data_IF_386866296619
#
_entry.id   IF_386866296619
#
_cell.length_a   1.000
_cell.length_b   1.000
_cell.length_c   1.000
_cell.angle_alpha   90.00
_cell.angle_beta   90.00
_cell.angle_gamma   90.00
#
_symmetry.space_group_name_H-M   'P 1'
#
loop_
_entity.id
_entity.type
_entity.pdbx_description
1 polymer ?
#
# COMPACT_ATOMS: atom_id res chain seq x y z
N UNK A 1 -7.74 13.46 -7.32
CA UNK A 1 -7.41 12.80 -6.25
C UNK A 1 -6.01 11.89 -6.05
N UNK A 2 -5.37 11.57 -6.13
CA UNK A 2 -4.39 10.67 -6.73
C UNK A 2 -4.17 9.34 -6.03
N UNK A 3 -4.56 8.37 -6.69
CA UNK A 3 -4.80 6.92 -6.06
C UNK A 3 -3.01 5.69 -5.12
N UNK A 4 -2.38 5.78 -6.73
CA UNK A 4 -0.95 5.10 -6.09
C UNK A 4 0.00 5.96 -5.07
N UNK A 5 0.20 5.25 -4.55
CA UNK A 5 0.53 5.56 -3.26
C UNK A 5 1.89 5.57 -3.40
N UNK A 6 2.79 6.86 -2.48
CA UNK A 6 3.94 7.34 -2.66
C UNK A 6 5.27 6.45 -1.58
N UNK A 7 6.12 5.27 -1.74
CA UNK A 7 6.90 5.34 -0.46
C UNK A 7 7.95 6.04 -0.78
N UNK A 8 8.73 6.83 0.63
CA UNK A 8 9.60 7.71 -0.04
C UNK A 8 10.77 7.11 1.59
N UNK A 9 12.17 6.75 1.20
CA UNK A 9 13.20 6.18 1.92
C UNK A 9 13.28 7.53 2.64
N UNK A 10 14.06 7.63 4.20
CA UNK A 10 14.41 8.31 4.56
C UNK A 10 16.12 7.95 5.02
N UNK A 11 16.66 8.93 4.91
CA UNK A 11 18.07 9.21 4.84
C UNK A 11 18.58 10.74 5.32
N UNK A 12 20.06 10.98 5.20
CA UNK A 12 20.39 11.92 5.76
C UNK A 12 19.94 13.36 4.97
N UNK A 13 18.97 13.06 3.79
CA UNK A 13 18.73 14.39 3.23
C UNK A 13 17.49 14.79 3.92
N UNK A 14 16.83 14.11 4.80
CA UNK A 14 15.96 13.95 5.11
C UNK A 14 16.03 14.13 6.72
N UNK A 15 16.85 14.41 7.35
CA UNK A 15 17.47 13.90 8.82
C UNK A 15 16.76 15.11 9.87
N UNK A 16 15.58 15.71 9.71
CA UNK A 16 15.13 16.42 10.21
C UNK A 16 13.17 16.77 10.69
N UNK A 17 12.67 17.02 11.11
CA UNK A 17 11.36 16.85 11.49
C UNK A 17 10.63 17.86 10.40
N UNK A 18 10.85 19.04 10.17
CA UNK A 18 10.41 19.61 8.94
C UNK A 18 10.64 19.29 7.45
N UNK A 19 11.49 18.64 7.09
CA UNK A 19 11.88 17.83 6.41
C UNK A 19 10.99 16.67 5.81
N UNK A 20 11.16 15.68 6.95
CA UNK A 20 9.87 14.52 6.67
C UNK A 20 8.62 14.96 6.98
N UNK A 21 7.85 16.42 7.72
CA UNK A 21 6.76 16.73 7.53
C UNK A 21 6.45 17.57 5.94
N UNK A 22 7.77 18.42 5.51
CA UNK A 22 7.37 18.20 3.96
C UNK A 22 6.97 17.88 3.23
N UNK A 23 7.76 15.93 3.19
CA UNK A 23 7.41 14.81 2.93
C UNK A 23 6.32 14.36 2.59
N UNK A 24 5.47 14.40 4.01
CA UNK A 24 4.26 13.93 4.30
C UNK A 24 3.40 14.94 3.27
N UNK A 25 3.74 16.52 3.41
CA UNK A 25 2.82 17.20 2.94
C UNK A 25 2.51 17.64 1.46
N UNK A 26 3.87 16.94 1.29
CA UNK A 26 4.48 16.65 -0.39
C UNK A 26 3.94 15.58 -1.55
N UNK A 27 3.54 14.49 -0.17
CA UNK A 27 2.62 13.53 -0.42
C UNK A 27 3.01 11.84 -0.25
N UNK A 28 4.03 12.11 0.76
CA UNK A 28 4.24 10.82 1.16
C UNK A 28 3.23 10.20 1.91
N UNK A 29 3.17 8.87 1.29
CA UNK A 29 2.40 8.19 2.27
C UNK A 29 2.89 6.66 2.75
N UNK A 30 3.87 6.47 2.82
CA UNK A 30 4.81 5.23 3.85
C UNK A 30 6.26 5.72 3.52
N UNK A 31 6.91 5.78 4.61
CA UNK A 31 8.55 6.40 5.24
C UNK A 31 9.07 5.01 5.11
N UNK A 32 9.83 4.66 4.33
CA UNK A 32 10.71 3.77 4.32
C UNK A 32 12.11 3.46 5.12
N UNK A 33 12.21 2.79 6.08
CA UNK A 33 13.52 2.71 6.44
C UNK A 33 14.45 1.80 6.38
N UNK A 34 15.82 2.03 5.77
CA UNK A 34 16.75 1.30 4.81
C UNK A 34 17.44 0.35 6.10
N UNK A 35 16.85 -1.02 6.74
CA UNK A 35 18.06 -0.90 8.30
C UNK A 35 18.78 -1.59 8.19
N UNK A 36 19.77 -1.60 8.52
CA UNK A 36 21.41 -2.61 8.39
C UNK A 36 22.56 -1.14 7.50
N UNK A 37 22.11 -0.50 7.30
CA UNK A 37 23.11 0.72 6.67
C UNK A 37 23.37 1.80 7.65
N UNK A 38 22.62 2.41 9.11
CA UNK A 38 22.42 3.21 9.47
C UNK A 38 22.50 2.96 11.09
N UNK A 39 22.89 3.31 11.79
CA UNK A 39 22.41 3.43 13.71
C UNK A 39 20.68 3.61 14.21
N UNK A 40 20.66 2.23 14.88
CA UNK A 40 19.53 2.76 15.48
C UNK A 40 18.79 3.65 16.08
N UNK A 41 19.49 4.81 16.49
CA UNK A 41 19.18 6.09 17.26
C UNK A 41 18.47 6.96 16.24
N UNK A 42 19.16 6.88 14.87
CA UNK A 42 19.47 7.66 13.67
C UNK A 42 17.30 6.79 13.43
N UNK A 43 17.13 6.17 13.52
CA UNK A 43 16.03 5.92 12.99
C UNK A 43 14.74 5.81 13.74
N UNK A 44 15.21 5.42 14.90
CA UNK A 44 14.23 5.77 16.39
C UNK A 44 14.17 7.34 15.94
N UNK A 45 14.42 8.12 16.23
CA UNK A 45 13.99 10.16 15.94
C UNK A 45 13.34 10.42 14.80
N UNK A 46 13.85 9.45 13.28
CA UNK A 46 13.30 9.23 12.59
C UNK A 46 11.67 8.57 12.12
N UNK A 47 11.57 7.79 13.19
CA UNK A 47 10.34 6.96 13.52
C UNK A 47 9.53 8.10 14.46
N UNK A 48 9.90 9.01 15.13
CA UNK A 48 9.26 9.52 15.88
C UNK A 48 8.95 10.83 15.20
N UNK A 49 9.47 11.40 14.57
CA UNK A 49 9.29 12.71 13.68
C UNK A 49 8.20 12.47 12.43
N UNK A 50 8.10 10.90 12.01
CA UNK A 50 7.40 10.48 10.91
C UNK A 50 6.07 10.33 11.74
N UNK A 51 5.81 9.48 13.04
CA UNK A 51 4.19 9.52 13.72
C UNK A 51 3.84 10.92 14.25
N UNK A 52 4.75 12.38 14.72
CA UNK A 52 4.39 13.28 14.77
C UNK A 52 3.72 14.37 13.50
N UNK A 53 4.57 13.91 12.34
CA UNK A 53 4.28 14.83 11.52
C UNK A 53 2.92 14.29 10.51
N UNK A 54 2.37 12.73 10.78
CA UNK A 54 1.32 11.76 10.42
C UNK A 54 -0.23 12.37 11.49
N UNK A 55 0.29 12.49 12.85
CA UNK A 55 -1.00 13.51 13.64
C UNK A 55 -0.92 14.69 13.33
N UNK A 56 0.13 15.49 12.79
CA UNK A 56 -0.42 17.03 13.35
C UNK A 56 -1.16 17.16 11.40
N UNK A 57 -1.00 16.19 10.62
CA UNK A 57 -0.90 16.79 9.18
C UNK A 57 -2.70 15.99 9.23
N UNK A 58 -3.07 14.77 10.10
CA UNK A 58 -4.09 14.34 9.97
C UNK A 58 -3.80 13.26 8.78
N UNK A 59 -2.83 12.99 8.27
CA UNK A 59 -2.65 11.97 7.13
C UNK A 59 -2.19 10.36 7.73
N UNK A 60 -2.74 9.65 6.90
CA UNK A 60 -2.38 8.20 7.40
C UNK A 60 -0.96 7.97 6.59
N UNK A 61 -0.04 8.16 7.46
CA UNK A 61 1.28 7.59 6.81
C UNK A 61 2.08 6.18 7.55
N UNK A 62 2.36 5.04 7.25
CA UNK A 62 3.02 4.10 7.18
C UNK A 62 4.40 4.11 7.56
N UNK A 63 4.37 3.09 8.29
CA UNK A 63 6.28 2.99 8.42
C UNK A 63 6.98 1.36 7.84
N UNK A 64 7.77 1.29 6.57
CA UNK A 64 8.35 0.22 6.40
C UNK A 64 9.40 0.19 6.97
N UNK A 65 9.71 -1.03 7.54
CA UNK A 65 11.57 -1.72 7.56
C UNK A 65 11.82 -2.33 6.86
N UNK A 66 12.57 -2.14 6.10
CA UNK A 66 13.32 -2.94 5.17
C UNK A 66 14.72 -3.42 5.45
N UNK A 67 14.81 -4.63 5.56
CA UNK A 67 15.57 -5.79 5.74
C UNK A 67 17.17 -5.78 4.56
N UNK A 68 18.02 -5.80 5.04
CA UNK A 68 19.57 -5.45 4.33
C UNK A 68 19.45 -6.78 3.67
N UNK A 69 19.20 -8.13 4.63
CA UNK A 69 18.91 -9.24 3.93
C UNK A 69 20.92 -9.74 3.83
N UNK A 70 20.97 -10.74 3.56
CA UNK A 70 22.48 -11.57 3.37
C UNK A 70 23.39 -10.47 2.72
N UNK A 71 24.49 -9.72 3.14
CA UNK A 71 25.47 -9.02 2.21
C UNK A 71 26.14 -10.10 1.46
N UNK A 72 26.53 -11.76 1.97
CA UNK A 72 27.22 -11.78 0.97
C UNK A 72 26.85 -13.66 0.79
N UNK A 73 26.83 -14.51 -0.35
CA UNK A 73 26.27 -15.92 -0.26
C UNK A 73 24.96 -16.41 -0.32
N UNK A 74 24.97 -17.97 -0.06
CA UNK A 74 24.06 -18.67 -0.21
C UNK A 74 23.59 -18.83 0.84
N UNK A 75 23.52 -17.70 1.91
CA UNK A 75 23.34 -17.93 3.17
C UNK A 75 21.83 -18.11 3.67
N UNK A 76 21.17 -17.67 5.30
CA UNK A 76 20.16 -17.73 5.56
C UNK A 76 19.13 -16.35 5.08
N UNK A 77 18.08 -16.30 4.57
CA UNK A 77 17.67 -15.61 4.40
C UNK A 77 17.25 -14.27 5.72
N UNK A 78 17.76 -14.77 6.33
CA UNK A 78 17.57 -13.64 7.82
C UNK A 78 19.36 -13.88 7.76
N UNK A 79 20.35 -12.47 8.33
CA UNK A 79 21.48 -12.82 9.27
C UNK A 79 21.27 -12.34 10.45
N UNK A 80 21.71 -12.74 11.53
CA UNK A 80 21.35 -12.48 13.01
C UNK A 80 21.45 -10.79 12.71
N UNK A 81 21.83 -9.63 11.77
CA UNK A 81 21.84 -8.50 12.31
C UNK A 81 20.43 -8.27 11.53
N UNK A 82 19.62 -9.11 10.53
CA UNK A 82 18.44 -8.59 10.21
C UNK A 82 17.31 -9.31 11.19
N UNK A 83 18.14 -10.29 11.78
CA UNK A 83 17.03 -10.92 13.37
C UNK A 83 16.92 -10.05 14.13
N UNK A 84 17.95 -9.27 14.52
CA UNK A 84 17.84 -8.42 15.43
C UNK A 84 17.20 -6.72 14.88
N UNK A 85 17.45 -6.49 13.64
CA UNK A 85 16.77 -5.59 13.30
C UNK A 85 15.15 -5.30 13.38
N UNK A 86 15.22 -6.85 13.07
CA UNK A 86 13.44 -7.05 12.55
C UNK A 86 12.83 -7.35 13.97
N UNK A 87 13.39 -7.87 15.22
CA UNK A 87 12.60 -7.59 16.63
C UNK A 87 12.88 -6.25 17.41
N UNK A 88 14.10 -5.35 16.32
CA UNK A 88 13.37 -3.87 16.91
C UNK A 88 12.56 -3.18 15.73
N UNK A 89 12.42 -3.30 14.98
CA UNK A 89 10.99 -3.44 13.97
C UNK A 89 9.40 -3.41 14.26
N UNK A 90 9.72 -4.45 14.87
CA UNK A 90 8.62 -5.28 15.83
C UNK A 90 7.86 -4.33 16.64
N UNK A 91 9.02 -4.36 17.64
CA UNK A 91 9.02 -3.10 19.38
C UNK A 91 8.60 -2.29 18.92
N UNK A 92 8.89 -1.53 18.27
CA UNK A 92 8.83 0.29 18.02
C UNK A 92 7.84 0.17 17.39
N UNK A 93 7.15 -0.94 16.76
CA UNK A 93 5.82 -0.69 16.37
C UNK A 93 5.84 -0.44 14.73
N UNK A 94 6.57 -0.89 13.94
CA UNK A 94 6.54 -0.69 12.39
C UNK A 94 5.07 -1.08 12.09
N UNK A 95 4.70 -0.97 10.74
CA UNK A 95 3.35 -1.21 10.20
C UNK A 95 3.81 -2.51 9.35
N UNK A 96 4.69 -2.43 8.72
CA UNK A 96 5.36 -3.44 7.69
C UNK A 96 6.32 -3.65 7.52
N UNK A 97 6.72 -4.85 7.28
CA UNK A 97 8.43 -5.09 6.88
C UNK A 97 8.47 -5.53 5.41
N UNK A 98 9.87 -5.23 4.52
CA UNK A 98 10.00 -5.81 3.83
C UNK A 98 11.11 -6.70 3.68
N UNK A 99 11.10 -7.88 3.12
CA UNK A 99 12.01 -9.00 2.98
C UNK A 99 13.23 -9.05 1.73
N UNK A 100 14.77 -8.61 2.08
CA UNK A 100 15.95 -8.51 0.93
C UNK A 100 15.54 -9.96 0.36
N UNK A 101 16.14 -10.27 -1.18
CA UNK A 101 16.38 -11.08 -1.45
C UNK A 101 16.12 -12.90 -0.96
N UNK A 102 14.43 -12.50 -1.82
CA UNK A 102 13.60 -13.67 -1.71
C UNK A 102 13.81 -14.58 -2.80
N UNK A 103 13.93 -15.97 -2.31
CA UNK A 103 13.55 -16.89 -3.60
C UNK A 103 12.78 -17.82 -3.68
N UNK A 104 11.96 -17.96 -2.69
CA UNK A 104 10.84 -19.31 -2.29
C UNK A 104 9.84 -18.24 -1.55
N UNK A 105 8.34 -18.45 -1.79
CA UNK A 105 7.53 -18.40 -0.41
C UNK A 105 8.07 -18.99 1.31
N UNK A 106 8.47 -19.97 0.87
CA UNK A 106 9.25 -20.27 1.99
C UNK A 106 10.32 -19.39 3.47
N UNK A 107 10.73 -18.61 2.41
CA UNK A 107 11.64 -17.65 3.15
C UNK A 107 10.93 -16.90 3.80
N UNK A 108 9.45 -16.53 4.32
CA UNK A 108 8.97 -15.98 5.19
C UNK A 108 8.48 -16.74 6.38
N UNK A 109 9.27 -18.16 6.73
CA UNK A 109 9.42 -18.97 7.67
C UNK A 109 9.95 -18.51 8.30
N UNK A 110 11.03 -18.00 8.26
CA UNK A 110 11.79 -17.24 9.39
C UNK A 110 11.83 -15.70 9.75
N UNK A 111 11.20 -15.25 8.85
CA UNK A 111 10.70 -13.84 9.42
C UNK A 111 9.42 -14.17 9.97
N UNK A 112 8.71 -15.15 10.12
CA UNK A 112 7.64 -15.58 10.92
C UNK A 112 8.26 -16.00 12.44
N UNK A 113 8.90 -16.84 12.41
CA UNK A 113 9.51 -17.62 13.63
C UNK A 113 10.17 -16.42 14.18
N UNK A 114 10.71 -15.20 13.95
CA UNK A 114 11.18 -14.28 14.93
C UNK A 114 9.86 -13.59 15.53
N UNK A 115 8.96 -12.89 14.45
CA UNK A 115 7.90 -12.58 15.12
C UNK A 115 6.81 -13.11 16.25
N UNK A 116 7.32 -14.43 16.14
CA UNK A 116 5.96 -15.44 16.95
C UNK A 116 6.80 -15.48 18.22
N UNK A 117 8.09 -15.53 18.21
CA UNK A 117 9.04 -15.13 19.48
C UNK A 117 8.51 -13.88 20.42
N UNK A 118 8.82 -12.80 19.42
CA UNK A 118 8.16 -11.21 20.00
C UNK A 118 6.91 -11.09 20.06
N UNK A 119 5.73 -12.28 19.91
CA UNK A 119 4.68 -12.13 19.96
C UNK A 119 3.64 -11.03 19.25
N UNK A 120 4.33 -10.61 17.95
CA UNK A 120 3.65 -9.47 17.03
C UNK A 120 3.81 -10.31 15.63
N UNK A 121 2.82 -10.33 14.93
CA UNK A 121 3.45 -10.67 13.44
C UNK A 121 2.72 -8.74 12.69
N UNK A 122 3.59 -8.33 11.45
CA UNK A 122 3.99 -7.52 10.97
C UNK A 122 3.82 -8.03 9.28
N UNK A 123 2.57 -7.48 8.67
CA UNK A 123 2.68 -7.68 7.40
C UNK A 123 4.05 -7.83 6.72
N UNK A 124 4.64 -8.33 5.46
CA UNK A 124 5.39 -9.10 4.76
C UNK A 124 5.56 -8.83 3.84
N UNK A 125 6.36 -7.70 2.47
CA UNK A 125 6.62 -7.51 1.37
C UNK A 125 7.96 -8.48 0.78
N UNK A 126 7.86 -9.60 0.16
CA UNK A 126 8.70 -10.37 -0.58
C UNK A 126 9.74 -8.89 -1.51
N UNK A 127 10.63 -8.60 -1.36
CA UNK A 127 11.68 -8.03 -2.66
C UNK A 127 11.71 -9.00 -3.95
N UNK A 128 11.29 -8.65 -4.98
CA UNK A 128 11.70 -9.54 -6.01
C UNK A 128 12.68 -9.19 -6.69
N UNK A 129 14.26 -9.61 -6.25
CA UNK A 129 15.20 -9.15 -6.66
C UNK A 129 16.15 -10.47 -7.47
N UNK A 130 15.72 -11.27 -7.07
CA UNK A 130 16.37 -12.69 -7.36
C UNK A 130 15.43 -13.79 -8.92
N UNK A 131 16.30 -13.99 -9.89
CA UNK A 131 15.69 -14.74 -10.85
C UNK A 131 14.95 -15.95 -10.28
N UNK A 132 15.07 -17.07 -8.69
CA UNK A 132 14.84 -17.76 -8.05
C UNK A 132 13.23 -17.40 -7.82
N UNK A 133 13.53 -16.14 -7.35
CA UNK A 133 11.67 -15.58 -7.18
C UNK A 133 11.25 -15.54 -8.04
N UNK A 134 11.31 -14.91 -9.06
CA UNK A 134 10.85 -14.52 -10.65
C UNK A 134 10.68 -15.60 -10.74
N UNK A 135 11.14 -17.03 -10.95
CA UNK A 135 10.48 -18.01 -11.22
C UNK A 135 9.39 -18.70 -10.14
N UNK A 136 9.74 -18.56 -9.13
CA UNK A 136 8.83 -18.48 -8.04
C UNK A 136 7.72 -17.58 -7.67
N UNK A 137 7.40 -16.94 -8.52
CA UNK A 137 6.49 -15.92 -8.28
C UNK A 137 5.33 -15.96 -7.88
N UNK A 138 4.59 -17.27 -8.43
CA UNK A 138 3.12 -17.60 -7.89
C UNK A 138 3.12 -17.81 -6.49
N UNK A 139 4.28 -18.57 -5.88
CA UNK A 139 4.32 -19.30 -4.33
C UNK A 139 4.74 -17.98 -3.43
N UNK A 140 5.94 -17.24 -4.18
CA UNK A 140 6.12 -16.33 -3.09
C UNK A 140 4.82 -15.12 -3.30
N UNK A 141 4.06 -14.90 -3.93
CA UNK A 141 3.06 -14.22 -4.20
C UNK A 141 2.11 -14.99 -3.15
N UNK A 142 1.52 -15.80 -3.17
CA UNK A 142 0.74 -16.74 -2.26
C UNK A 142 0.76 -16.89 -0.80
N UNK A 143 2.35 -17.12 -0.28
CA UNK A 143 2.57 -16.77 0.27
C UNK A 143 3.49 -15.43 1.54
N UNK A 144 3.45 -14.53 0.33
CA UNK A 144 3.70 -13.18 1.43
C UNK A 144 2.74 -12.16 1.30
N UNK A 145 2.78 -11.28 1.98
CA UNK A 145 1.38 -9.74 2.26
C UNK A 145 1.68 -9.29 1.33
N UNK A 146 2.37 -9.23 0.67
CA UNK A 146 3.02 -8.14 -0.44
C UNK A 146 4.03 -8.61 -1.28
N UNK A 147 4.38 -8.09 -2.65
CA UNK A 147 5.75 -7.64 -3.08
C UNK A 147 6.21 -6.52 -2.88
N UNK A 148 7.63 -6.21 -3.43
CA UNK A 148 8.54 -5.32 -3.90
C UNK A 148 8.83 -5.27 -5.13
N UNK A 149 8.90 -4.90 -6.55
CA UNK A 149 9.27 -5.35 -7.72
C UNK A 149 10.67 -4.44 -7.71
N UNK A 150 11.89 -5.17 -7.33
CA UNK A 150 13.34 -3.94 -6.82
C UNK A 150 14.01 -3.91 -8.14
N UNK A 151 13.72 -3.33 -8.83
CA UNK A 151 14.50 -3.32 -10.54
C UNK A 151 15.86 -2.94 -10.58
N UNK A 152 16.36 -2.38 -10.02
CA UNK A 152 17.90 -2.09 -9.67
C UNK A 152 18.73 -3.28 -9.19
N UNK A 153 18.28 -4.14 -8.12
CA UNK A 153 19.38 -5.25 -8.01
C UNK A 153 18.83 -6.72 -8.66
N UNK A 154 17.01 -6.66 -9.38
CA UNK A 154 17.12 -7.31 -10.65
C UNK A 154 17.42 -7.34 -11.74
N UNK A 155 17.85 -6.30 -12.18
CA UNK A 155 18.46 -6.10 -13.37
C UNK A 155 19.65 -6.24 -13.15
N UNK A 156 20.50 -6.55 -12.01
CA UNK A 156 21.96 -7.03 -11.76
C UNK A 156 21.49 -8.48 -11.94
N UNK A 157 21.15 -9.09 -11.56
CA UNK A 157 20.64 -10.64 -11.26
C UNK A 157 20.50 -11.58 -12.83
N UNK A 158 19.95 -10.53 -13.46
CA UNK A 158 19.09 -11.30 -14.92
C UNK A 158 19.01 -10.21 -16.10
N UNK A 159 19.12 -10.13 -17.01
CA UNK A 159 19.29 -9.19 -18.48
C UNK A 159 18.25 -8.21 -18.23
N UNK A 160 18.40 -7.03 -18.55
CA UNK A 160 17.72 -6.01 -18.32
C UNK A 160 16.72 -5.91 -18.82
N UNK A 161 16.34 -6.47 -20.48
CA UNK A 161 15.34 -6.14 -21.47
C UNK A 161 14.67 -7.13 -20.57
N UNK A 162 14.61 -8.30 -20.04
CA UNK A 162 13.57 -9.20 -19.53
C UNK A 162 12.51 -8.15 -18.30
N UNK A 163 13.27 -7.40 -17.21
CA UNK A 163 13.14 -7.10 -16.13
C UNK A 163 11.24 -5.78 -16.74
N UNK A 164 11.11 -5.47 -17.36
CA UNK A 164 10.00 -4.46 -17.79
C UNK A 164 8.85 -5.39 -17.93
N UNK A 165 8.78 -7.40 -18.39
CA UNK A 165 8.14 -8.10 -18.77
C UNK A 165 7.64 -8.75 -17.16
N UNK A 166 8.73 -8.66 -16.65
CA UNK A 166 8.88 -9.31 -14.96
C UNK A 166 7.96 -8.55 -13.96
N UNK A 167 8.16 -7.07 -14.27
CA UNK A 167 7.11 -6.29 -13.56
C UNK A 167 5.84 -6.30 -13.70
N UNK A 168 5.43 -6.58 -14.96
CA UNK A 168 4.60 -6.46 -15.70
C UNK A 168 3.32 -7.75 -15.29
N UNK A 169 3.86 -9.22 -15.16
CA UNK A 169 3.50 -10.27 -14.93
C UNK A 169 3.56 -10.09 -13.10
N UNK A 170 4.63 -9.69 -12.17
CA UNK A 170 4.00 -9.94 -10.74
C UNK A 170 3.22 -8.85 -10.32
N UNK A 171 2.96 -7.30 -10.56
CA UNK A 171 2.22 -6.52 -10.63
C UNK A 171 0.97 -6.95 -10.31
N UNK A 172 0.51 -7.86 -12.19
CA UNK A 172 -0.95 -7.82 -12.72
C UNK A 172 -0.96 -9.47 -11.51
N UNK A 173 0.07 -9.89 -11.10
CA UNK A 173 0.03 -11.53 -9.98
C UNK A 173 -0.79 -10.89 -8.48
N UNK A 174 0.50 -9.89 -8.39
CA UNK A 174 -0.63 -9.56 -6.33
C UNK A 174 -1.58 -8.62 -6.76
N UNK A 175 -1.81 -7.67 -7.79
CA UNK A 175 -3.17 -7.26 -8.22
C UNK A 175 -4.17 -8.35 -7.94
N UNK A 176 -4.13 -9.64 -8.72
CA UNK A 176 -5.41 -10.36 -8.96
C UNK A 176 -5.45 -11.47 -7.50
N UNK A 177 -4.53 -11.14 -6.57
CA UNK A 177 -4.61 -11.97 -5.49
C UNK A 177 -5.06 -10.90 -4.44
N UNK A 178 -5.30 -9.75 -4.43
CA UNK A 178 -5.51 -8.53 -3.93
C UNK A 178 -4.20 -8.53 -2.90
N UNK A 179 -3.33 -8.41 -2.89
CA UNK A 179 -2.01 -8.35 -2.30
C UNK A 179 -1.23 -7.01 -2.77
N UNK A 180 -0.93 -6.10 -2.04
CA UNK A 180 -0.03 -4.74 -2.49
C UNK A 180 0.91 -4.94 -2.95
N UNK A 181 1.31 -4.16 -4.59
CA UNK A 181 2.56 -4.31 -4.91
C UNK A 181 3.40 -2.92 -4.85
N UNK A 182 4.58 -2.51 -4.76
CA UNK A 182 5.38 -1.70 -4.87
C UNK A 182 6.14 -1.72 -6.25
N UNK A 183 6.30 -0.72 -7.05
CA UNK A 183 7.68 -0.61 -7.89
C UNK A 183 8.16 0.06 -7.46
N UNK A 184 9.76 -0.44 -7.37
CA UNK A 184 11.05 0.38 -6.69
C UNK A 184 11.75 0.80 -7.78
N UNK A 185 12.85 1.49 -6.94
CA UNK A 185 14.33 1.86 -7.53
C UNK A 185 14.07 2.12 -9.19
N UNK A 186 15.23 2.66 -9.25
CA UNK A 186 15.52 3.45 -10.61
C UNK A 186 14.15 4.57 -11.34
N UNK A 187 13.55 4.90 -10.04
CA UNK A 187 12.38 5.50 -10.45
C UNK A 187 12.74 6.97 -11.00
N UNK A 188 12.98 7.91 -10.35
CA UNK A 188 13.11 9.63 -10.63
C UNK A 188 15.10 9.73 -10.40
N UNK A 189 15.62 8.54 -10.50
CA UNK A 189 17.25 8.75 -10.09
C UNK A 189 17.91 9.88 -10.27
N UNK A 190 18.15 10.35 -11.44
CA UNK A 190 18.66 11.61 -12.14
C UNK A 190 18.33 12.58 -11.10
N UNK A 191 17.06 12.31 -10.24
CA UNK A 191 16.49 13.48 -9.17
C UNK A 191 17.31 13.49 -7.63
N UNK A 192 18.30 12.46 -8.45
CA UNK A 192 19.41 13.05 -6.99
C UNK A 192 19.99 13.98 -6.65
N UNK A 193 20.64 14.55 -8.21
CA UNK A 193 21.19 15.01 -8.45
C UNK A 193 21.07 16.64 -8.80
N UNK A 194 19.61 15.98 -9.98
CA UNK A 194 18.95 17.15 -10.85
C UNK A 194 17.33 17.46 -9.92
N UNK A 195 16.99 18.81 -10.06
CA UNK A 195 15.87 19.29 -9.89
C UNK A 195 14.60 18.76 -10.44
N UNK A 196 14.94 18.45 -11.80
CA UNK A 196 13.77 17.69 -12.65
C UNK A 196 14.60 16.49 -13.09
N UNK A 197 13.46 15.33 -13.46
CA UNK A 197 13.50 13.97 -13.95
C UNK A 197 13.61 14.23 -15.41
N UNK A 198 14.53 13.10 -16.28
CA UNK A 198 14.23 12.64 -17.37
C UNK A 198 13.16 12.38 -18.30
N UNK A 199 12.46 12.94 -19.39
CA UNK A 199 11.61 11.71 -20.14
C UNK A 199 11.39 10.19 -19.87
N UNK A 200 12.97 9.71 -20.08
CA UNK A 200 12.44 8.38 -20.34
C UNK A 200 12.46 7.68 -18.35
N UNK A 201 12.53 8.86 -17.24
CA UNK A 201 11.76 8.04 -16.07
C UNK A 201 10.44 8.56 -15.91
N UNK A 202 9.82 9.88 -16.61
CA UNK A 202 8.60 10.23 -16.29
C UNK A 202 7.78 8.86 -16.77
N UNK A 203 8.17 8.66 -18.17
CA UNK A 203 7.61 7.36 -19.00
C UNK A 203 7.61 6.30 -18.27
N UNK A 204 8.66 5.51 -17.46
CA UNK A 204 9.02 4.72 -16.57
C UNK A 204 7.95 4.53 -15.49
N UNK A 205 7.80 6.02 -14.72
CA UNK A 205 6.73 5.84 -13.45
C UNK A 205 5.74 5.58 -14.27
N UNK A 206 5.13 6.22 -15.25
CA UNK A 206 3.87 6.20 -15.79
C UNK A 206 3.79 4.62 -16.21
N UNK A 207 4.19 4.08 -16.78
CA UNK A 207 4.30 2.54 -16.60
C UNK A 207 3.61 1.63 -15.50
N UNK A 208 4.42 1.86 -15.00
CA UNK A 208 4.40 1.57 -13.81
C UNK A 208 3.13 1.65 -13.18
N UNK A 209 2.46 2.83 -12.78
CA UNK A 209 1.20 3.56 -12.69
C UNK A 209 0.12 2.57 -13.52
N UNK A 210 -0.09 2.55 -14.85
CA UNK A 210 -0.63 2.13 -16.06
C UNK A 210 -0.54 0.46 -15.95
N UNK A 211 0.52 -0.25 -15.38
CA UNK A 211 0.80 -1.64 -15.03
C UNK A 211 -0.16 -2.41 -13.85
N UNK A 212 -0.51 -1.14 -12.82
CA UNK A 212 -1.49 -1.53 -11.83
C UNK A 212 -0.92 -1.29 -10.50
N UNK A 213 0.45 -1.13 -10.41
CA UNK A 213 1.16 -0.87 -8.65
C UNK A 213 0.34 0.08 -7.80
N UNK A 214 0.43 -0.60 -6.72
CA UNK A 214 -0.72 0.08 -5.78
C UNK A 214 0.31 1.11 -5.37
N UNK A 215 1.40 1.15 -4.87
CA UNK A 215 2.56 2.09 -5.17
C UNK A 215 4.09 2.11 -5.86
N UNK A 216 4.65 3.33 -5.72
CA UNK A 216 5.78 3.64 -6.36
C UNK A 216 7.06 4.15 -5.46
N UNK A 217 7.99 3.41 -5.41
CA UNK A 217 9.09 3.78 -4.51
C UNK A 217 9.97 4.97 -4.90
N UNK A 218 10.79 6.04 -4.10
CA UNK A 218 11.70 6.44 -3.85
C UNK A 218 12.73 6.43 -3.47
N UNK A 219 14.17 5.66 -3.76
CA UNK A 219 15.01 5.36 -2.88
C UNK A 219 16.47 6.63 -2.77
N UNK A 220 17.19 6.44 -3.49
CA UNK A 220 18.39 7.48 -3.49
C UNK A 220 17.71 8.90 -3.54
N UNK A 221 16.93 9.18 -4.06
CA UNK A 221 16.17 10.08 -4.64
C UNK A 221 15.48 11.25 -3.22
N UNK A 222 15.19 10.61 -2.19
CA UNK A 222 14.81 10.98 -0.81
C UNK A 222 15.65 10.68 0.16
N UNK A 223 16.43 9.40 0.38
CA UNK A 223 17.40 9.62 1.23
C UNK A 223 18.35 10.37 1.56
N UNK A 224 19.42 10.68 0.03
CA UNK A 224 20.38 11.19 0.07
C UNK A 224 20.34 12.80 -1.04
N UNK A 225 19.37 12.49 -1.76
CA UNK A 225 18.80 13.71 -2.87
C UNK A 225 18.87 15.18 -2.29
N UNK A 226 19.28 15.56 -3.80
CA UNK A 226 19.64 17.10 -3.09
C UNK A 226 17.85 17.97 -3.26
N UNK A 227 17.17 16.89 -3.74
CA UNK A 227 15.92 17.34 -3.85
C UNK A 227 14.47 16.78 -3.66
N UNK A 228 14.51 16.46 -2.56
CA UNK A 228 13.83 15.40 -1.59
C UNK A 228 12.28 15.58 -1.70
N UNK A 229 11.72 17.00 -1.75
CA UNK A 229 10.48 16.91 -1.55
C UNK A 229 10.09 17.35 -3.16
N UNK A 230 10.80 18.04 -4.29
CA UNK A 230 10.75 18.20 -5.29
C UNK A 230 10.86 16.77 -6.20
N UNK A 231 11.03 15.63 -5.75
CA UNK A 231 11.00 14.19 -6.19
C UNK A 231 9.91 14.10 -6.12
N UNK A 232 9.55 14.10 -4.33
CA UNK A 232 7.92 13.64 -4.24
C UNK A 232 7.00 14.46 -4.80
N UNK A 233 7.10 15.43 -5.07
CA UNK A 233 6.42 16.74 -5.85
C UNK A 233 5.87 15.81 -6.93
N UNK A 234 7.06 15.50 -7.82
CA UNK A 234 6.97 15.47 -9.16
C UNK A 234 6.66 13.48 -9.29
N UNK A 235 6.81 12.87 -8.07
CA UNK A 235 6.33 11.62 -8.28
C UNK A 235 4.90 11.66 -8.35
N UNK A 236 4.11 12.29 -7.49
CA UNK A 236 2.81 12.70 -7.33
C UNK A 236 2.31 13.08 -8.56
N UNK A 237 2.81 14.30 -9.43
CA UNK A 237 2.47 14.80 -10.48
C UNK A 237 1.98 14.13 -11.96
N UNK A 238 3.21 12.86 -12.24
CA UNK A 238 3.23 11.64 -13.16
C UNK A 238 2.25 10.81 -12.49
N UNK A 239 2.28 10.60 -11.46
CA UNK A 239 1.12 9.45 -11.10
C UNK A 239 -0.55 9.81 -11.18
N UNK A 240 -0.40 10.98 -10.95
CA UNK A 240 -2.23 11.87 -11.00
C UNK A 240 -2.28 11.89 -12.52
N UNK A 241 -0.96 12.24 -13.36
CA UNK A 241 -1.67 12.50 -15.06
C UNK A 241 -1.50 10.76 -15.38
N UNK A 242 -1.26 10.03 -14.73
CA UNK A 242 -0.85 8.44 -15.28
C UNK A 242 -2.92 7.67 -14.80
N UNK A 243 -3.02 8.29 -14.34
CA UNK A 243 -4.25 7.64 -13.46
C UNK A 243 -5.52 8.34 -13.87
N UNK A 244 -5.48 9.66 -15.15
CA UNK A 244 -6.43 9.96 -15.75
C UNK A 244 -7.16 9.09 -16.70
N UNK A 245 -5.97 9.03 -17.43
CA UNK A 245 -6.48 7.62 -18.87
C UNK A 245 -6.93 6.36 -17.66
N UNK A 246 -6.71 5.36 -16.55
CA UNK A 246 -6.58 4.74 -16.33
C UNK A 246 -8.28 4.74 -15.97
N UNK A 247 -8.62 5.87 -15.41
CA UNK A 247 -10.00 6.17 -14.32
C UNK A 247 -10.94 6.40 -15.51
N UNK A 248 -10.87 6.96 -16.55
CA UNK A 248 -11.83 7.67 -17.59
C UNK A 248 -11.91 6.08 -18.53
N UNK A 249 -11.05 5.03 -18.02
CA UNK A 249 -11.65 3.63 -18.52
C UNK A 249 -12.74 3.18 -18.52
N UNK A 250 -13.19 3.31 -16.50
CA UNK A 250 -13.69 3.04 -15.86
C UNK A 250 -13.60 1.74 -15.28
N UNK A 251 -14.65 0.84 -14.83
CA UNK A 251 -14.58 -0.56 -14.47
C UNK A 251 -13.93 -1.34 -15.58
N UNK A 252 -13.28 -2.22 -15.40
CA UNK A 252 -12.41 -3.36 -16.92
C UNK A 252 -13.66 -4.25 -16.57
N UNK A 253 -14.01 -4.81 -18.09
CA UNK A 253 -14.63 -6.07 -17.57
C UNK A 253 -14.85 -7.04 -17.35
N UNK A 254 -15.70 -7.95 -16.75
CA UNK A 254 -14.89 -9.32 -16.22
C UNK A 254 -15.40 -10.16 -17.75
N UNK A 255 -14.14 -11.03 -17.34
CA UNK A 255 -13.70 -12.28 -18.24
C UNK A 255 -13.39 -13.29 -17.17
N UNK A 256 -13.16 -14.96 -17.69
CA UNK A 256 -12.99 -15.86 -17.53
C UNK A 256 -11.66 -15.99 -16.59
N UNK A 257 -10.57 -14.95 -17.08
CA UNK A 257 -9.33 -14.99 -16.32
C UNK A 257 -9.08 -13.96 -14.90
N UNK A 258 -10.26 -12.81 -15.31
CA UNK A 258 -10.62 -12.10 -14.33
C UNK A 258 -11.57 -12.06 -13.18
N UNK A 259 -12.30 -12.53 -13.24
CA UNK A 259 -13.69 -13.01 -12.24
C UNK A 259 -13.66 -13.53 -10.97
N UNK A 260 -14.08 -12.72 -9.80
CA UNK A 260 -13.85 -13.39 -8.56
C UNK A 260 -14.29 -14.54 -8.12
N UNK A 261 -12.91 -15.81 -7.49
CA UNK A 261 -13.78 -16.95 -7.36
C UNK A 261 -13.74 -16.94 -5.91
N UNK A 262 -13.91 -16.10 -5.08
CA UNK A 262 -13.94 -15.87 -3.65
C UNK A 262 -14.92 -15.41 -3.43
N UNK A 263 -15.70 -15.29 -2.17
CA UNK A 263 -17.07 -14.77 -1.46
C UNK A 263 -16.73 -13.28 -1.35
N UNK A 264 -15.56 -12.53 -0.85
CA UNK A 264 -15.44 -11.66 -0.72
C UNK A 264 -14.99 -10.49 -1.89
N UNK A 265 -14.30 -11.37 -2.54
CA UNK A 265 -14.22 -11.11 -3.79
C UNK A 265 -15.16 -10.37 -5.24
N UNK A 266 -16.08 -11.21 -4.81
CA UNK A 266 -17.38 -11.15 -5.47
C UNK A 266 -18.49 -10.31 -5.03
N UNK A 267 -18.17 -10.28 -3.76
CA UNK A 267 -19.39 -8.95 -3.24
C UNK A 267 -18.60 -7.32 -3.78
N UNK A 268 -17.10 -7.43 -3.12
CA UNK A 268 -16.29 -6.43 -3.59
C UNK A 268 -16.24 -6.34 -5.25
N UNK A 269 -16.80 -7.12 -5.91
CA UNK A 269 -16.69 -6.72 -7.50
C UNK A 269 -18.35 -6.21 -7.52
N UNK A 270 -19.36 -6.86 -7.34
CA UNK A 270 -20.48 -6.19 -6.93
C UNK A 270 -20.55 -4.78 -6.53
N UNK A 271 -20.07 -4.57 -5.27
CA UNK A 271 -19.92 -3.65 -4.67
C UNK A 271 -19.26 -2.04 -5.70
N UNK A 272 -18.29 -2.42 -6.44
CA UNK A 272 -17.91 -1.56 -7.70
C UNK A 272 -19.04 -1.49 -8.50
N UNK A 273 -19.36 -2.22 -9.09
CA UNK A 273 -20.78 -2.17 -10.30
C UNK A 273 -21.57 -1.82 -9.83
N UNK A 274 -22.34 -1.94 -8.71
CA UNK A 274 -23.62 -1.24 -8.00
C UNK A 274 -23.14 0.24 -7.86
N UNK A 275 -22.17 0.26 -7.51
CA UNK A 275 -21.53 1.82 -6.85
C UNK A 275 -21.26 2.76 -8.55
N UNK A 276 -20.93 2.10 -9.60
CA UNK A 276 -20.36 2.68 -10.86
C UNK A 276 -22.47 2.74 -11.22
N UNK A 277 -23.08 1.77 -11.89
CA UNK A 277 -24.18 1.91 -12.41
C UNK A 277 -25.44 3.06 -11.78
N UNK A 278 -25.29 3.04 -10.24
CA UNK A 278 -26.21 4.17 -9.46
C UNK A 278 -25.09 5.50 -9.38
N UNK A 279 -24.02 5.95 -9.93
CA UNK A 279 -23.25 7.17 -9.50
C UNK A 279 -23.49 7.22 -8.69
N UNK A 280 -22.51 6.19 -7.64
CA UNK A 280 -22.48 6.39 -6.18
C UNK A 280 -20.51 7.50 -6.26
N UNK A 281 -21.41 8.15 -5.03
CA UNK A 281 -19.86 8.95 -4.65
C UNK A 281 -18.46 8.16 -4.43
N UNK A 282 -19.16 7.01 -3.18
CA UNK A 282 -17.80 6.64 -2.69
C UNK A 282 -18.22 5.24 -2.56
N UNK A 283 -17.35 4.39 -2.93
CA UNK A 283 -17.41 3.02 -1.96
C UNK A 283 -16.77 2.97 -0.65
N UNK A 284 -17.52 2.29 0.70
CA UNK A 284 -17.33 2.56 1.51
C UNK A 284 -16.81 1.03 1.82
N UNK A 285 -16.17 0.48 3.02
CA UNK A 285 -15.55 -0.59 3.02
C UNK A 285 -15.25 -0.80 4.62
N UNK A 286 -16.06 -1.32 5.98
CA UNK A 286 -15.58 -1.45 6.96
C UNK A 286 -14.40 -2.93 6.97
N UNK A 287 -13.46 -2.64 7.92
CA UNK A 287 -12.34 -3.78 7.82
C UNK A 287 -11.65 -3.48 9.00
N UNK A 288 -11.22 -5.27 9.61
CA UNK A 288 -10.59 -5.34 10.81
C UNK A 288 -9.51 -5.18 10.59
N UNK A 289 -8.97 -6.22 8.69
CA UNK A 289 -7.08 -6.58 8.32
C UNK A 289 -7.10 -6.03 7.48
N UNK A 290 -7.84 -5.23 6.86
CA UNK A 290 -7.71 -4.95 5.20
C UNK A 290 -8.34 -5.45 4.64
N UNK A 291 -8.82 -6.88 4.13
CA UNK A 291 -9.07 -7.70 3.45
C UNK A 291 -9.88 -7.28 2.26
N UNK A 292 -11.06 -6.51 3.05
CA UNK A 292 -12.26 -6.29 2.07
C UNK A 292 -11.76 -4.93 1.45
N UNK A 293 -11.05 -4.44 1.84
CA UNK A 293 -10.60 -2.69 1.03
C UNK A 293 -9.78 -3.01 -0.31
N UNK A 294 -8.64 -4.25 0.03
CA UNK A 294 -7.72 -4.57 -0.93
C UNK A 294 -8.31 -5.34 -2.15
N UNK A 295 -9.45 -5.71 -1.73
CA UNK A 295 -10.16 -6.99 -2.27
C UNK A 295 -11.03 -5.98 -3.11
N UNK A 296 -11.86 -4.59 -2.97
CA UNK A 296 -12.22 -3.77 -3.95
C UNK A 296 -11.00 -2.46 -4.16
N UNK A 297 -9.86 -2.33 -3.80
CA UNK A 297 -8.97 -1.59 -4.50
C UNK A 297 -8.50 -2.19 -5.98
N UNK A 298 -8.24 -3.76 -5.63
CA UNK A 298 -8.03 -3.96 -7.11
C UNK A 298 -8.49 -3.91 -8.43
N UNK A 299 -9.53 -3.62 -8.01
CA UNK A 299 -10.72 -3.52 -9.29
C UNK A 299 -10.34 -2.05 -9.93
N UNK A 300 -9.78 -1.26 -9.39
CA UNK A 300 -9.07 0.13 -9.79
C UNK A 300 -10.61 0.45 -10.40
N UNK A 301 -11.40 0.79 -9.20
CA UNK A 301 -12.66 1.36 -9.28
C UNK A 301 -12.51 3.04 -9.57
N UNK A 302 -12.85 4.18 -10.26
CA UNK A 302 -12.76 5.54 -10.83
C UNK A 302 -13.74 5.96 -9.25
N UNK A 303 -14.53 5.37 -8.85
CA UNK A 303 -15.06 5.91 -7.16
C UNK A 303 -14.17 5.38 -6.69
N UNK A 304 -14.13 6.81 -5.72
CA UNK A 304 -13.06 7.06 -4.50
C UNK A 304 -13.51 5.84 -3.49
N UNK A 305 -12.49 5.51 -2.53
CA UNK A 305 -12.84 3.98 -1.60
C UNK A 305 -12.22 4.57 -0.48
N UNK A 306 -13.66 4.40 0.35
CA UNK A 306 -12.99 4.78 1.91
C UNK A 306 -13.21 3.89 2.63
N UNK A 307 -12.11 3.40 3.68
CA UNK A 307 -11.75 2.59 4.72
C UNK A 307 -11.81 3.00 5.75
N UNK A 308 -13.03 2.05 6.56
CA UNK A 308 -13.93 1.90 8.11
C UNK A 308 -12.99 1.20 8.81
N UNK A 309 -12.09 1.55 9.90
CA UNK A 309 -11.49 0.17 10.47
C UNK A 309 -11.10 0.69 12.13
N UNK A 310 -11.52 0.11 13.43
CA UNK A 310 -10.97 0.49 14.59
C UNK A 310 -9.28 -0.07 15.38
N UNK A 311 -9.25 -0.80 14.00
CA UNK A 311 -7.85 -0.73 14.33
C UNK A 311 -6.64 0.13 13.86
N UNK A 312 -6.09 0.94 14.59
CA UNK A 312 -5.05 1.89 14.21
C UNK A 312 -3.40 1.36 13.23
N UNK A 313 -3.35 -0.31 13.89
CA UNK A 313 -2.64 -0.72 12.74
C UNK A 313 -2.90 -1.47 11.26
N UNK A 314 -4.20 -1.48 11.13
CA UNK A 314 -5.03 -1.40 10.23
C UNK A 314 -5.31 -0.55 9.27
N UNK A 315 -5.41 0.91 9.62
CA UNK A 315 -5.18 2.28 9.15
C UNK A 315 -3.69 2.42 8.33
N UNK A 316 -2.47 2.44 9.04
CA UNK A 316 -1.30 2.68 8.91
C UNK A 316 -1.33 1.69 8.02
N UNK A 317 -1.91 0.26 7.84
CA UNK A 317 -0.97 -0.62 6.99
C UNK A 317 -1.73 -0.60 5.55
N UNK A 318 -2.99 0.31 5.67
CA UNK A 318 -3.55 0.64 4.20
C UNK A 318 -3.00 1.84 3.56
N UNK A 319 -1.94 2.46 3.82
CA UNK A 319 -1.07 3.43 3.77
C UNK A 319 -0.94 2.65 2.37
N UNK A 320 -0.06 1.76 1.78
CA UNK A 320 0.34 0.97 0.78
C UNK A 320 -0.67 0.78 -0.25
N UNK A 321 -2.02 0.58 -0.15
CA UNK A 321 -3.37 -0.04 -0.81
C UNK A 321 -4.21 1.16 -1.68
N UNK A 322 -3.68 0.76 -2.99
CA UNK A 322 -4.00 2.13 -3.82
C UNK A 322 -5.56 2.74 -3.43
N UNK A 323 -5.65 4.30 -3.91
CA UNK A 323 -7.11 4.52 -4.03
C UNK A 323 -7.83 4.64 -2.33
N UNK A 324 -7.09 4.38 -1.11
CA UNK A 324 -7.58 4.28 -0.43
C UNK A 324 -7.78 5.92 0.70
N UNK A 325 -8.75 5.98 1.11
CA UNK A 325 -8.41 6.96 2.32
C UNK A 325 -9.18 6.16 3.38
N UNK A 326 -8.42 6.51 4.69
CA UNK A 326 -9.03 5.61 6.12
C UNK A 326 -9.62 5.69 7.01
N UNK A 327 -10.12 5.72 7.42
CA UNK A 327 -10.64 6.73 8.91
C UNK A 327 -10.89 5.50 9.93
N UNK A 328 -10.47 6.08 11.21
CA UNK A 328 -10.61 5.59 12.28
C UNK A 328 -11.86 5.55 12.91
N UNK A 329 -13.01 4.65 13.08
CA UNK A 329 -14.00 4.91 14.20
C UNK A 329 -14.02 3.83 15.16
N UNK A 330 -15.06 3.59 15.82
CA UNK A 330 -15.35 2.55 17.25
C UNK A 330 -15.64 1.37 16.72
N UNK A 331 -15.38 0.13 17.06
CA UNK A 331 -15.95 -1.03 16.76
C UNK A 331 -17.69 -0.87 16.94
N UNK A 332 -18.22 -1.52 15.68
CA UNK A 332 -19.68 -1.48 15.47
C UNK A 332 -20.23 -3.03 15.09
N UNK A 333 -21.20 -3.25 16.61
CA UNK A 333 -21.76 -4.84 16.58
C UNK A 333 -22.65 -5.45 15.62
N UNK A 334 -23.20 -4.10 15.49
CA UNK A 334 -24.21 -4.81 14.67
C UNK A 334 -24.35 -3.83 13.07
N UNK A 335 -24.69 -3.96 11.60
CA UNK A 335 -25.00 -3.20 10.34
C UNK A 335 -25.53 -2.04 10.54
N UNK A 336 -26.32 -1.72 11.56
CA UNK A 336 -26.98 -0.50 11.39
C UNK A 336 -26.12 0.55 11.85
N UNK A 337 -25.41 0.06 13.21
CA UNK A 337 -24.22 0.65 13.84
C UNK A 337 -23.55 1.22 12.65
N UNK A 338 -22.84 0.28 11.61
CA UNK A 338 -22.08 0.57 10.66
C UNK A 338 -22.59 1.70 10.15
N UNK A 339 -23.52 1.41 9.60
CA UNK A 339 -24.63 2.49 8.81
C UNK A 339 -24.51 4.28 9.41
N UNK A 340 -25.09 4.13 10.84
CA UNK A 340 -24.77 5.34 11.31
C UNK A 340 -23.39 6.04 11.66
N UNK A 341 -22.23 4.98 11.51
CA UNK A 341 -21.02 5.82 11.77
C UNK A 341 -20.95 6.29 10.48
N UNK A 342 -21.04 5.59 9.19
CA UNK A 342 -20.61 6.65 7.94
C UNK A 342 -21.30 7.25 7.85
N UNK A 343 -22.47 7.37 8.70
CA UNK A 343 -23.01 9.25 8.54
C UNK A 343 -22.70 10.22 8.82
N UNK A 344 -22.08 9.98 10.06
CA UNK A 344 -21.49 11.09 11.51
C UNK A 344 -20.12 10.85 10.80
N UNK A 345 -19.21 10.32 10.48
CA UNK A 345 -18.07 10.36 9.59
C UNK A 345 -17.83 10.74 8.65
N UNK A 346 -18.80 10.65 7.52
CA UNK A 346 -18.65 11.69 6.19
C UNK A 346 -19.19 12.63 5.98
N UNK A 347 -20.44 13.13 7.49
CA UNK A 347 -20.57 14.51 7.42
C UNK A 347 -19.44 15.37 8.13
N UNK A 348 -19.22 14.37 9.25
CA UNK A 348 -18.11 15.32 9.76
C UNK A 348 -17.04 15.93 8.90
N UNK A 349 -16.43 14.49 8.06
CA UNK A 349 -15.33 15.38 7.96
C UNK A 349 -15.47 15.78 6.02
N UNK A 350 -16.99 16.00 6.25
CA UNK A 350 -17.26 16.68 4.83
C UNK A 350 -17.21 16.38 3.28
N UNK A 351 -16.93 14.56 3.28
CA UNK A 351 -16.37 13.94 2.70
C UNK A 351 -17.86 13.91 1.74
N UNK A 352 -19.01 13.89 1.99
CA UNK A 352 -20.35 13.98 1.75
C UNK A 352 -21.81 14.83 2.37
N UNK A 353 -22.62 15.23 1.58
CA UNK A 353 -23.64 15.89 1.63
C UNK A 353 -24.75 14.98 2.27
N UNK A 354 -25.78 15.57 2.69
CA UNK A 354 -26.46 14.58 2.95
C UNK A 354 -27.46 14.33 1.97
N UNK A 355 -28.18 13.14 1.42
CA UNK A 355 -28.48 12.67 -0.09
C UNK A 355 -27.60 12.06 -0.99
N UNK A 356 -26.08 12.17 -0.63
CA UNK A 356 -25.12 12.04 -1.29
C UNK A 356 -25.61 9.99 -1.15
N UNK A 357 -25.44 9.34 -2.39
CA UNK A 357 -25.11 7.89 -2.27
C UNK A 357 -24.03 7.17 -2.43
N UNK A 358 -24.07 6.18 -1.18
CA UNK A 358 -22.82 5.60 -1.23
C UNK A 358 -22.73 3.84 -1.37
N UNK A 359 -22.15 3.26 -1.58
CA UNK A 359 -21.94 1.92 -1.53
C UNK A 359 -21.47 1.25 -0.16
N UNK A 360 -21.66 1.04 0.80
CA UNK A 360 -21.07 -0.03 1.94
C UNK A 360 -20.82 -1.41 1.70
N UNK A 361 -19.68 -1.99 1.84
CA UNK A 361 -19.34 -3.61 1.83
C UNK A 361 -19.00 -3.57 3.42
N UNK A 362 -19.11 -4.80 3.78
CA UNK A 362 -18.52 -5.33 5.18
C UNK A 362 -18.84 -6.84 5.28
N UNK A 363 -18.17 -7.98 6.32
CA UNK A 363 -18.44 -8.64 6.75
C UNK A 363 -19.94 -8.52 7.98
N UNK A 364 -20.59 -9.67 7.80
CA UNK A 364 -21.94 -9.66 8.67
C UNK A 364 -22.05 -11.13 9.22
N UNK A 365 -21.74 -11.76 10.64
CA UNK A 365 -21.61 -10.63 11.47
C UNK A 365 -20.31 -9.25 11.93
N UNK A 366 -20.72 -8.37 12.29
CA UNK A 366 -18.97 -7.29 12.16
C UNK A 366 -18.19 -8.15 13.11
N UNK A 367 -17.66 -7.23 12.76
CA UNK A 367 -15.77 -7.86 13.83
C UNK A 367 -14.91 -8.77 13.43
N UNK A 368 -15.37 -9.75 12.13
CA UNK A 368 -14.55 -11.11 11.59
C UNK A 368 -13.60 -11.02 10.70
N UNK A 369 -12.56 -10.94 10.87
CA UNK A 369 -12.05 -11.07 9.62
C UNK A 369 -12.17 -11.76 8.89
N UNK A 370 -11.86 -11.37 7.17
CA UNK A 370 -12.33 -12.70 6.10
C UNK A 370 -13.75 -12.79 5.86
N UNK A 371 -14.53 -12.33 6.55
CA UNK A 371 -16.28 -12.51 6.36
C UNK A 371 -16.59 -11.45 5.53
N UNK A 372 -16.37 -11.05 4.56
CA UNK A 372 -16.87 -9.91 3.36
C UNK A 372 -17.96 -10.65 3.19
N UNK A 373 -19.08 -10.27 2.79
CA UNK A 373 -20.53 -10.90 2.74
C UNK A 373 -21.62 -10.21 2.23
N UNK A 374 -21.65 -8.44 2.68
CA UNK A 374 -22.92 -7.88 2.15
C UNK A 374 -22.50 -6.79 1.57
N UNK A 375 -23.09 -6.22 0.55
CA UNK A 375 -23.70 -4.92 0.19
C UNK A 375 -24.59 -4.61 0.40
N UNK A 376 -24.23 -3.17 1.21
CA UNK A 376 -25.67 -2.15 1.09
C UNK A 376 -25.57 -0.68 0.11
N UNK A 377 -26.52 -0.23 -0.31
CA UNK A 377 -26.74 0.56 -1.07
C UNK A 377 -27.41 2.04 -0.44
N UNK A 378 -26.56 3.01 0.23
CA UNK A 378 -27.23 3.87 0.96
C UNK A 378 -27.30 5.53 0.60
N UNK A 379 -28.21 6.24 1.23
CA UNK A 379 -28.18 7.44 1.37
C UNK A 379 -27.47 8.70 2.21
N UNK A 380 -26.78 9.05 2.20
CA UNK A 380 -26.35 9.56 3.24
C UNK A 380 -27.24 10.68 4.34
N UNK A 381 -27.54 10.36 5.59
CA UNK A 381 -28.62 10.69 6.30
C UNK A 381 -29.55 10.56 6.12
N UNK A 382 -30.32 9.84 5.42
CA UNK A 382 -31.95 9.43 5.13
C UNK A 382 -31.38 7.81 6.39
N UNK A 383 -32.93 8.09 7.24
CA UNK A 383 -33.56 6.77 7.64
C UNK A 383 -34.04 5.96 6.71
N UNK A 384 -33.27 4.86 6.11
CA UNK A 384 -33.86 4.40 5.36
C UNK A 384 -34.93 3.17 5.59
N UNK A 385 -35.98 3.66 6.44
CA UNK A 385 -37.50 3.38 7.08
C UNK A 385 -37.92 3.19 5.96
N UNK A 386 -38.67 2.39 5.27
CA UNK A 386 -39.62 2.52 3.26
C UNK A 386 -40.63 3.68 3.96
N UNK A 387 -41.20 4.20 3.32
CA UNK A 387 -42.08 5.15 3.22
C UNK A 387 -43.47 4.15 3.02
#
# INVERSE_FOLDING_TARGET
>A
MRRAKIVCTLGPATDSYEQIKALVDAGMDVARFALGYEGRGEHEERYRWVRKAADETGRSVGVLADLRGPVSGPGPVLSPADEADLRWAVRTGFDVVALSFVRSGRDIEAVHRVMDEEGRRLPVLAKVEKPQAVAAIEDVVAAFDGIMVARGDLGVEMPLEHVPIVQKRAVRLAKRNAKPVVVATQMLDSMIEHARPTRAEVSDVANAVLDGTDAVMLSGETSVGRHPVEAVTTMARIVEAAEEGLLAAGLAPLTDRNKPRTRGGAVARAAAEIGDFLGARFLVAFTQSGDTVRRLSRYRSPIPLLAFTAEQATRSRLSLTWGVETFLGPAADTTDAMVAQVDELLLRYGRCARGDLVVITAGSPPGVPGTTNMVRVHRVGADDRPA
#
